data_IF_305671669956
#
_entry.id   IF_305671669956
#
_cell.length_a   1.000
_cell.length_b   1.000
_cell.length_c   1.000
_cell.angle_alpha   90.00
_cell.angle_beta   90.00
_cell.angle_gamma   90.00
#
_symmetry.space_group_name_H-M   'P 1'
#
loop_
_entity.id
_entity.type
_entity.pdbx_description
1 polymer ?
#
# COMPACT_ATOMS: atom_id res chain seq x y z
N UNK A 1 9.03 -12.65 -11.67
CA UNK A 1 9.09 -11.21 -10.46
C UNK A 1 8.55 -11.77 -9.08
N UNK A 2 9.28 -11.66 -8.25
CA UNK A 2 8.68 -11.97 -7.24
C UNK A 2 7.88 -11.51 -5.71
N UNK A 3 7.89 -9.58 -6.59
CA UNK A 3 7.14 -8.58 -5.34
C UNK A 3 7.47 -7.76 -6.42
N UNK A 4 6.13 -6.40 -6.07
CA UNK A 4 5.86 -5.75 -7.07
C UNK A 4 5.72 -4.40 -5.59
N UNK A 5 6.49 -3.34 -5.63
CA UNK A 5 6.04 -2.25 -4.97
C UNK A 5 5.61 -0.85 -5.30
N UNK A 6 4.37 -0.62 -5.28
CA UNK A 6 3.73 0.38 -5.82
C UNK A 6 3.07 1.46 -5.02
N UNK A 7 2.60 2.39 -5.46
CA UNK A 7 1.40 3.37 -4.61
C UNK A 7 0.29 2.61 -4.54
N UNK A 8 -0.75 2.70 -4.29
CA UNK A 8 -1.87 2.83 -4.44
C UNK A 8 -2.72 3.24 -5.67
N UNK A 9 -2.11 2.65 -7.22
CA UNK A 9 -2.73 3.04 -8.32
C UNK A 9 -2.77 2.49 -9.66
N UNK A 10 -3.12 2.86 -10.68
CA UNK A 10 -3.25 1.75 -11.75
C UNK A 10 -2.39 0.35 -11.89
N UNK A 11 -1.15 0.16 -11.60
CA UNK A 11 0.23 -0.19 -11.39
C UNK A 11 -0.02 -1.36 -10.28
N UNK A 12 -0.25 -1.13 -9.26
CA UNK A 12 -1.02 -2.13 -8.34
C UNK A 12 -1.80 -3.41 -8.89
N UNK A 13 -3.05 -2.85 -9.45
CA UNK A 13 -3.65 -3.70 -9.98
C UNK A 13 -3.36 -4.38 -11.29
N UNK A 14 -2.57 -3.79 -12.26
CA UNK A 14 -2.24 -4.43 -13.04
C UNK A 14 -1.14 -5.64 -13.19
N UNK A 15 0.24 -5.46 -11.67
CA UNK A 15 0.51 -6.47 -10.55
C UNK A 15 -0.16 -7.69 -10.51
N UNK A 16 -1.49 -6.64 -9.98
CA UNK A 16 -2.40 -7.88 -9.39
C UNK A 16 -3.15 -8.72 -9.86
N UNK A 17 -3.23 -8.38 -11.51
CA UNK A 17 -3.72 -9.16 -12.54
C UNK A 17 -2.89 -10.78 -12.87
N UNK A 18 -1.54 -10.52 -13.12
CA UNK A 18 -0.37 -11.16 -12.82
C UNK A 18 -0.05 -12.12 -11.86
N UNK A 19 -1.09 -12.05 -10.80
CA UNK A 19 -0.82 -12.92 -9.45
C UNK A 19 0.48 -12.76 -8.77
N UNK A 20 1.26 -11.50 -9.10
CA UNK A 20 2.39 -10.57 -8.43
C UNK A 20 1.77 -10.22 -7.11
N UNK A 21 2.84 -10.95 -6.30
CA UNK A 21 2.31 -9.99 -4.56
C UNK A 21 3.18 -8.92 -4.96
N UNK A 22 1.81 -8.04 -4.76
CA UNK A 22 2.33 -6.21 -4.09
C UNK A 22 2.11 -6.36 -2.80
N UNK A 23 3.12 -5.06 -2.57
CA UNK A 23 3.70 -4.42 -1.62
C UNK A 23 2.90 -3.03 -1.79
N UNK A 24 2.24 -2.41 -1.46
CA UNK A 24 0.68 -1.43 -1.88
C UNK A 24 1.16 0.05 -0.49
N UNK A 25 1.70 0.89 -0.89
CA UNK A 25 1.99 2.27 -0.51
C UNK A 25 0.75 2.69 -0.39
N UNK A 26 0.15 3.19 0.68
CA UNK A 26 -1.32 4.13 0.79
C UNK A 26 -1.31 5.37 2.06
N UNK A 27 -1.04 6.25 1.50
CA UNK A 27 -1.36 8.27 2.08
C UNK A 27 -2.50 8.48 2.02
N UNK A 28 -3.04 9.41 1.99
CA UNK A 28 -4.37 10.41 1.86
C UNK A 28 -5.35 9.32 1.67
N UNK A 29 -5.61 8.29 1.27
CA UNK A 29 -6.30 7.20 1.05
C UNK A 29 -6.60 6.37 2.04
N UNK A 30 -7.25 4.73 1.68
CA UNK A 30 -7.42 3.69 2.62
C UNK A 30 -7.64 2.60 1.67
N UNK A 31 -7.35 1.35 1.54
CA UNK A 31 -7.70 0.39 1.00
C UNK A 31 -9.02 -0.41 2.00
N UNK A 32 -9.98 0.73 2.92
CA UNK A 32 -11.11 0.08 3.11
C UNK A 32 -11.97 0.40 1.79
N UNK A 33 -11.51 1.72 1.12
CA UNK A 33 -12.07 2.53 0.46
C UNK A 33 -12.83 1.33 -0.79
N UNK A 34 -12.30 0.63 -1.14
CA UNK A 34 -12.79 -0.62 -2.04
C UNK A 34 -11.96 -0.66 -3.08
N UNK A 35 -11.13 -0.38 -3.52
CA UNK A 35 -10.45 -0.02 -4.56
C UNK A 35 -8.54 -0.86 -4.40
N UNK A 36 -8.34 -1.95 -3.52
CA UNK A 36 -7.56 -2.63 -2.91
C UNK A 36 -7.13 -3.84 -4.56
N UNK A 37 -6.45 -4.55 -4.69
CA UNK A 37 -6.16 -4.90 -6.15
C UNK A 37 -6.67 -6.19 -5.76
N UNK A 38 -7.14 -7.03 -6.76
CA UNK A 38 -7.97 -8.23 -7.00
C UNK A 38 -6.77 -9.42 -6.26
N UNK A 39 -7.29 -10.29 -5.65
CA UNK A 39 -6.54 -11.27 -4.65
C UNK A 39 -4.73 -11.11 -4.06
N UNK A 40 -5.00 -9.45 -3.48
CA UNK A 40 -4.17 -9.27 -2.71
C UNK A 40 -4.54 -9.21 -1.52
N UNK A 41 -3.31 -9.66 -0.74
CA UNK A 41 -3.61 -9.50 0.53
C UNK A 41 -3.31 -8.54 1.53
N UNK A 42 -4.60 -7.56 2.65
CA UNK A 42 -4.39 -6.86 2.97
C UNK A 42 -3.04 -6.33 3.96
N UNK A 43 -2.38 -7.21 4.32
CA UNK A 43 -0.97 -7.13 5.15
C UNK A 43 -0.03 -6.48 4.41
N UNK A 44 0.01 -6.73 2.94
CA UNK A 44 1.05 -6.35 2.19
C UNK A 44 1.00 -4.57 1.99
N UNK A 45 -0.49 -4.44 2.34
CA UNK A 45 -0.32 -2.65 2.52
C UNK A 45 0.26 -1.95 3.35
N UNK A 46 1.14 -1.15 3.01
CA UNK A 46 1.88 -0.23 3.96
C UNK A 46 0.95 1.05 4.02
N UNK A 47 0.99 1.13 5.59
CA UNK A 47 0.44 2.54 5.88
C UNK A 47 0.50 2.30 7.32
N UNK A 48 0.09 3.63 8.22
CA UNK A 48 0.09 3.91 9.58
C UNK A 48 -1.38 4.53 9.80
N UNK A 49 -1.89 4.30 10.58
CA UNK A 49 -3.14 4.06 11.62
C UNK A 49 -2.95 5.57 11.78
N UNK A 50 -3.82 6.69 10.90
CA UNK A 50 -4.28 7.92 11.54
C UNK A 50 -5.87 8.18 11.47
N UNK A 51 -6.14 8.82 12.73
CA UNK A 51 -7.45 9.39 12.21
C UNK A 51 -7.87 10.33 11.18
N UNK A 52 -7.17 11.12 10.15
CA UNK A 52 -7.13 11.97 9.57
C UNK A 52 -7.66 11.08 8.17
N UNK A 53 -7.62 9.71 8.14
CA UNK A 53 -7.57 8.72 6.69
C UNK A 53 -8.82 8.16 6.81
N UNK A 54 -9.80 8.01 5.55
CA UNK A 54 -9.10 8.95 4.19
C UNK A 54 -9.10 10.38 4.41
N UNK A 55 -8.33 11.15 4.08
CA UNK A 55 -8.31 12.62 3.81
C UNK A 55 -9.24 12.92 2.58
N UNK A 56 -9.10 12.09 1.90
CA UNK A 56 -9.12 11.65 -0.51
C UNK A 56 -9.33 10.40 -0.62
N UNK A 57 -10.18 9.96 -1.27
CA UNK A 57 -10.87 9.20 -1.63
C UNK A 57 -9.45 8.66 -2.59
N UNK A 58 -9.48 9.50 -3.62
CA UNK A 58 -8.81 9.59 -5.28
C UNK A 58 -7.25 10.56 -4.44
N UNK A 59 -7.04 10.81 -3.22
CA UNK A 59 -5.58 11.73 -3.32
C UNK A 59 -5.71 12.77 -4.15
N UNK A 60 -7.04 13.34 -4.29
CA UNK A 60 -6.75 14.90 -5.51
C UNK A 60 -7.93 16.10 -4.66
N UNK A 61 -7.62 15.56 -2.93
CA UNK A 61 -7.80 16.89 -2.20
C UNK A 61 -6.72 16.97 -1.14
N UNK A 62 -6.40 18.47 -1.01
CA UNK A 62 -5.41 19.06 0.21
C UNK A 62 -5.73 18.37 0.60
N UNK A 63 -4.29 17.89 1.85
CA UNK A 63 -4.11 16.95 2.75
C UNK A 63 -5.42 17.64 4.48
N UNK A 64 -5.80 17.08 4.69
CA UNK A 64 -6.58 17.68 5.90
C UNK A 64 -5.97 18.53 6.85
N UNK A 65 -4.94 17.44 7.40
CA UNK A 65 -3.75 17.78 8.16
C UNK A 65 -2.48 19.15 7.66
N UNK A 66 -2.59 18.85 7.12
CA UNK A 66 -1.43 19.69 6.19
C UNK A 66 -0.07 19.39 6.02
N UNK A 67 0.00 18.32 7.23
CA UNK A 67 1.42 17.67 6.55
C UNK A 67 1.85 16.72 6.58
N UNK A 68 1.29 15.93 5.64
CA UNK A 68 1.10 14.96 5.15
C UNK A 68 1.77 13.70 6.12
N UNK A 69 1.44 13.41 7.23
CA UNK A 69 1.79 12.55 8.48
C UNK A 69 2.02 11.43 7.74
N UNK A 70 0.94 10.75 6.76
CA UNK A 70 0.69 9.31 6.40
C UNK A 70 2.14 9.00 5.56
N UNK A 71 2.55 10.23 4.89
CA UNK A 71 3.53 9.37 4.33
C UNK A 71 5.25 9.60 4.76
N UNK A 72 4.93 10.80 6.08
CA UNK A 72 5.67 11.42 6.59
C UNK A 72 6.59 10.61 7.23
N UNK A 73 5.45 9.81 8.43
CA UNK A 73 5.68 9.03 9.31
C UNK A 73 5.55 7.85 8.90
N UNK A 74 5.39 7.24 7.20
CA UNK A 74 5.56 5.97 7.25
C UNK A 74 7.16 5.38 7.16
N UNK A 75 7.88 4.99 8.55
CA UNK A 75 8.56 4.87 7.82
C UNK A 75 9.37 3.65 7.10
N UNK A 76 10.49 3.76 6.43
CA UNK A 76 10.95 2.87 5.58
C UNK A 76 10.81 1.66 5.42
N UNK A 77 11.53 1.13 6.92
CA UNK A 77 11.69 -0.30 7.69
C UNK A 77 10.51 -0.97 7.31
N UNK A 78 9.03 -0.02 7.38
CA UNK A 78 7.94 -0.74 7.42
C UNK A 78 7.29 -1.37 6.20
N UNK A 79 8.24 -0.98 4.87
CA UNK A 79 7.80 -1.45 3.59
C UNK A 79 9.04 -2.35 3.29
N UNK A 80 10.39 -2.06 3.85
CA UNK A 80 11.23 -3.07 3.73
C UNK A 80 10.95 -4.55 4.59
N UNK A 81 10.60 -4.37 5.74
CA UNK A 81 9.69 -5.75 6.52
C UNK A 81 8.90 -6.39 5.52
N UNK A 82 8.17 -5.65 5.17
CA UNK A 82 6.67 -6.30 4.29
C UNK A 82 7.38 -7.22 2.70
N UNK A 83 8.52 -6.34 2.28
CA UNK A 83 9.34 -6.78 1.18
C UNK A 83 9.89 -8.27 1.90
N UNK A 84 10.43 -8.46 2.50
CA UNK A 84 10.68 -9.34 2.80
C UNK A 84 10.54 -10.13 3.41
N UNK A 85 9.18 -10.63 4.05
CA UNK A 85 8.16 -11.27 4.41
C UNK A 85 7.49 -11.94 3.27
N UNK A 86 7.31 -11.13 2.23
CA UNK A 86 6.45 -11.34 0.54
C UNK A 86 7.74 -11.99 0.27
N UNK A 87 9.06 -12.06 0.23
CA UNK A 87 10.11 -12.93 -0.41
C UNK A 87 10.04 -14.39 0.28
N UNK A 88 10.35 -14.58 1.92
CA UNK A 88 10.82 -15.29 2.22
C UNK A 88 9.12 -16.54 1.89
N UNK A 89 7.85 -15.47 1.86
CA UNK A 89 6.58 -16.72 1.81
C UNK A 89 7.02 -17.16 0.47
N UNK A 90 7.46 -16.60 -0.82
CA UNK A 90 7.63 -17.15 -1.89
C UNK A 90 8.67 -18.24 -2.55
N UNK A 91 9.62 -18.20 -0.98
CA UNK A 91 10.86 -18.82 -1.55
C UNK A 91 10.34 -20.37 -0.56
N UNK A 92 9.19 -20.42 -0.12
CA UNK A 92 9.15 -21.79 0.24
C UNK A 92 7.68 -22.62 -0.34
N UNK A 93 7.58 -21.55 -1.76
CA UNK A 93 6.83 -22.57 -2.71
C UNK A 93 7.17 -22.81 -3.61
#
# INVERSE_FOLDING_TARGET
MNAFISMDSANMHLASLFGIPVISIWGATHPYAGFYGWGQQLRNAAQIDLYCRPCSVFGNKPCYRGDHACMEQLAESMVVEKVADVLKRNDGR
#
